data_IF_907210007971
#
_entry.id   IF_907210007971
#
_cell.length_a   1.000
_cell.length_b   1.000
_cell.length_c   1.000
_cell.angle_alpha   90.00
_cell.angle_beta   90.00
_cell.angle_gamma   90.00
#
_symmetry.space_group_name_H-M   'P 1'
#
loop_
_entity.id
_entity.type
_entity.pdbx_description
1 polymer ?
#
# COMPACT_ATOMS: atom_id res chain seq x y z
N UNK A 1 9.72 -0.98 -10.45
CA UNK A 1 11.17 -1.79 -11.47
C UNK A 1 10.43 -3.08 -12.16
N UNK A 2 9.49 -3.86 -11.54
CA UNK A 2 8.59 -5.03 -12.41
C UNK A 2 8.21 -4.49 -14.23
N UNK A 3 7.40 -3.12 -13.87
CA UNK A 3 6.35 -2.57 -14.86
C UNK A 3 7.80 -1.81 -15.58
N UNK A 4 9.02 -1.52 -14.72
CA UNK A 4 9.82 -0.66 -15.79
C UNK A 4 9.34 1.26 -15.15
N UNK A 5 8.93 1.41 -14.49
CA UNK A 5 8.56 2.80 -14.25
C UNK A 5 9.56 3.57 -13.72
N UNK A 6 9.80 5.08 -14.04
CA UNK A 6 10.44 5.91 -13.43
C UNK A 6 10.33 6.42 -12.19
N UNK A 7 11.45 6.26 -11.42
CA UNK A 7 11.92 6.53 -10.03
C UNK A 7 11.76 8.86 -10.16
N UNK A 8 11.52 9.43 -11.24
CA UNK A 8 11.40 10.68 -10.87
C UNK A 8 9.73 11.28 -10.79
N UNK A 9 9.44 12.09 -10.03
CA UNK A 9 10.74 13.00 -8.86
C UNK A 9 10.94 11.84 -7.64
N UNK A 10 10.51 11.61 -7.43
CA UNK A 10 10.47 10.24 -6.01
C UNK A 10 10.09 8.90 -6.53
N UNK A 11 10.64 8.36 -5.71
CA UNK A 11 10.42 6.53 -5.60
C UNK A 11 9.13 6.63 -5.01
N UNK A 12 8.16 6.01 -5.79
CA UNK A 12 6.43 5.19 -5.90
C UNK A 12 6.05 6.57 -6.11
N UNK A 13 5.93 7.77 -6.79
CA UNK A 13 5.10 9.13 -7.53
C UNK A 13 4.88 8.19 -8.16
N UNK A 14 5.03 7.50 -9.23
CA UNK A 14 4.34 7.41 -10.43
C UNK A 14 3.64 5.85 -10.25
N UNK A 15 4.30 5.14 -8.98
CA UNK A 15 2.98 4.24 -8.96
C UNK A 15 1.62 4.84 -8.52
N UNK A 16 1.59 5.77 -7.65
CA UNK A 16 0.66 6.60 -7.23
C UNK A 16 -0.06 6.80 -8.41
N UNK A 17 0.76 7.63 -9.09
CA UNK A 17 -0.47 8.33 -10.16
C UNK A 17 -0.85 7.61 -11.43
N UNK A 18 -0.22 6.09 -11.48
CA UNK A 18 -1.16 4.96 -12.01
C UNK A 18 -2.53 4.56 -11.33
N UNK A 19 -2.21 3.69 -10.30
CA UNK A 19 -2.87 3.63 -9.21
C UNK A 19 -4.16 4.39 -9.38
N UNK A 20 -4.17 5.99 -9.56
CA UNK A 20 -5.58 6.41 -9.56
C UNK A 20 -5.78 6.38 -10.54
N UNK A 21 -5.53 5.57 -11.56
CA UNK A 21 -5.98 5.27 -13.10
C UNK A 21 -6.67 3.26 -13.03
N UNK A 22 -6.66 3.30 -12.14
CA UNK A 22 -6.70 2.01 -12.20
C UNK A 22 -7.93 1.50 -11.48
N UNK A 23 -8.70 0.74 -12.17
CA UNK A 23 -10.59 -0.10 -11.93
C UNK A 23 -10.35 -1.39 -11.21
N UNK A 24 -9.41 -2.08 -11.59
CA UNK A 24 -10.18 -3.79 -11.50
C UNK A 24 -9.02 -3.96 -9.99
N UNK A 25 -9.20 -4.43 -9.20
CA UNK A 25 -8.57 -4.94 -8.29
C UNK A 25 -8.09 -6.25 -8.28
N UNK A 26 -7.01 -6.33 -8.60
CA UNK A 26 -6.48 -8.30 -7.93
C UNK A 26 -5.70 -8.69 -6.72
N UNK A 27 -6.51 -9.54 -6.31
CA UNK A 27 -5.72 -10.01 -5.34
C UNK A 27 -4.26 -10.18 -5.00
N UNK A 28 -3.48 -9.37 -3.95
CA UNK A 28 -2.34 -10.20 -3.81
C UNK A 28 -2.06 -10.65 -2.69
N UNK A 29 -1.15 -11.54 -2.16
CA UNK A 29 -0.67 -12.05 -0.96
C UNK A 29 -0.80 -11.09 0.20
N UNK A 30 -1.26 -11.36 0.83
CA UNK A 30 -1.68 -10.17 2.71
C UNK A 30 -0.98 -11.10 3.48
N UNK A 31 0.72 -10.45 3.59
CA UNK A 31 1.42 -11.02 4.24
C UNK A 31 1.90 -10.36 5.92
N UNK A 32 0.96 -10.23 6.56
CA UNK A 32 0.89 -9.80 8.31
C UNK A 32 1.47 -10.65 9.30
N UNK A 33 1.86 -11.11 10.04
CA UNK A 33 1.94 -12.07 10.73
C UNK A 33 1.98 -10.95 12.43
N UNK A 34 1.31 -10.98 13.09
CA UNK A 34 0.72 -9.81 14.50
C UNK A 34 1.13 -8.75 13.92
N UNK A 35 2.34 -7.93 14.40
CA UNK A 35 2.16 -6.39 14.16
C UNK A 35 3.20 -6.77 13.10
N UNK A 36 4.43 -7.26 12.37
CA UNK A 36 5.04 -7.69 11.56
C UNK A 36 4.15 -7.28 10.31
N UNK A 37 5.30 -7.36 9.17
CA UNK A 37 4.52 -7.22 7.17
C UNK A 37 6.04 -7.49 6.69
N UNK A 38 5.59 -8.18 6.15
CA UNK A 38 6.96 -9.03 4.20
C UNK A 38 6.33 -8.98 3.75
N UNK A 39 6.96 -8.08 2.57
CA UNK A 39 6.66 -7.20 1.78
C UNK A 39 7.93 -8.23 0.32
N UNK A 40 9.15 -8.79 0.91
CA UNK A 40 9.89 -9.87 -0.07
C UNK A 40 8.53 -10.75 -0.84
N UNK A 41 7.51 -11.49 -0.06
CA UNK A 41 6.87 -12.68 -0.79
C UNK A 41 5.69 -11.51 -1.77
N UNK A 42 5.43 -10.77 -1.53
CA UNK A 42 4.87 -10.00 -2.71
C UNK A 42 5.38 -9.09 -3.65
N UNK A 43 6.51 -9.23 -3.79
CA UNK A 43 7.67 -8.60 -4.63
C UNK A 43 8.22 -9.57 -5.41
N UNK A 44 8.09 -10.82 -4.85
CA UNK A 44 8.44 -11.85 -5.56
C UNK A 44 6.93 -12.66 -6.44
N UNK A 45 6.19 -12.59 -6.05
CA UNK A 45 4.57 -12.55 -6.31
C UNK A 45 4.88 -11.93 -7.64
N UNK A 46 5.06 -10.55 -7.30
CA UNK A 46 4.52 -9.54 -8.66
C UNK A 46 5.60 -9.92 -9.26
N UNK A 47 6.81 -10.53 -9.49
CA UNK A 47 7.79 -10.72 -10.45
C UNK A 47 7.25 -11.49 -11.51
N UNK A 48 6.28 -12.75 -10.70
CA UNK A 48 6.46 -13.79 -11.52
C UNK A 48 4.76 -13.77 -12.05
N UNK A 49 4.10 -12.62 -11.21
CA UNK A 49 2.39 -12.58 -12.43
C UNK A 49 2.34 -11.88 -12.55
N UNK A 50 3.18 -10.70 -12.83
CA UNK A 50 2.89 -9.33 -13.78
C UNK A 50 2.50 -9.75 -15.44
N UNK A 51 3.65 -10.67 -15.61
CA UNK A 51 3.50 -10.56 -17.26
C UNK A 51 2.28 -11.15 -17.60
N UNK A 52 1.64 -12.64 -16.61
CA UNK A 52 0.61 -13.26 -17.39
C UNK A 52 -0.33 -12.64 -16.76
N UNK A 53 -0.59 -11.56 -15.66
CA UNK A 53 -1.76 -10.70 -15.48
C UNK A 53 -2.15 -9.80 -16.43
N UNK A 54 -0.78 -8.79 -17.41
CA UNK A 54 -0.86 -8.32 -18.53
C UNK A 54 -1.40 -9.12 -19.58
N UNK A 55 -1.45 -10.29 -19.73
CA UNK A 55 -1.48 -10.70 -20.61
C UNK A 55 -3.47 -11.44 -20.27
N UNK A 56 -3.35 -11.34 -19.37
CA UNK A 56 -5.06 -11.42 -19.11
C UNK A 56 -6.20 -10.57 -18.83
N UNK A 57 -5.53 -9.61 -19.28
CA UNK A 57 -5.89 -8.10 -19.90
C UNK A 57 -6.56 -7.38 -18.43
N UNK A 58 -5.28 -7.46 -17.27
CA UNK A 58 -4.80 -6.10 -16.58
C UNK A 58 -4.22 -5.52 -17.07
N UNK A 59 -4.41 -3.95 -16.38
CA UNK A 59 -3.52 -2.86 -17.19
C UNK A 59 -1.89 -2.66 -15.52
N UNK A 60 -1.02 -2.09 -16.04
CA UNK A 60 -0.40 -1.81 -15.17
C UNK A 60 -0.54 -0.49 -13.69
N UNK A 61 -1.85 0.30 -14.41
CA UNK A 61 -2.67 1.00 -13.57
C UNK A 61 -3.33 0.39 -12.62
N UNK A 62 -3.92 -0.90 -12.91
CA UNK A 62 -4.67 -1.77 -12.16
C UNK A 62 -4.08 -2.52 -11.27
N UNK A 63 -2.53 -3.07 -11.83
CA UNK A 63 -1.65 -3.59 -10.75
C UNK A 63 -1.11 -2.45 -9.92
N UNK A 64 -0.71 -1.28 -9.90
CA UNK A 64 -0.53 -0.79 -9.19
C UNK A 64 -1.74 -0.19 -8.41
N UNK A 65 -2.69 0.01 -8.31
CA UNK A 65 -3.79 0.10 -7.59
C UNK A 65 -3.85 -0.78 -6.78
N UNK A 66 -3.95 -2.19 -7.40
CA UNK A 66 -4.39 -3.41 -6.20
C UNK A 66 -3.34 -3.73 -5.33
N UNK A 67 -1.90 -3.18 -6.33
CA UNK A 67 -0.17 -3.29 -5.09
C UNK A 67 -0.38 -2.29 -3.87
N UNK A 68 -1.02 -0.77 -4.02
CA UNK A 68 -0.93 -0.27 -3.37
C UNK A 68 -2.46 -0.19 -1.85
N UNK A 69 -3.41 -0.38 -2.60
CA UNK A 69 -4.30 -1.15 -1.53
C UNK A 69 -3.93 -2.23 -0.91
N UNK A 70 -3.58 -2.95 -1.28
CA UNK A 70 -3.11 -4.15 -0.48
C UNK A 70 -1.36 -3.89 0.68
N UNK A 71 -0.74 -3.28 0.34
CA UNK A 71 0.16 -2.87 1.14
C UNK A 71 0.13 -2.16 2.22
N UNK A 72 -1.26 -0.83 1.40
CA UNK A 72 -1.42 0.27 2.39
C UNK A 72 -2.72 -0.36 3.48
N UNK A 73 -3.54 -1.21 3.21
CA UNK A 73 -3.90 -1.71 4.07
C UNK A 73 -3.74 -2.86 5.09
N UNK A 74 -2.44 -3.47 4.75
CA UNK A 74 -1.32 -4.24 5.89
C UNK A 74 -0.64 -3.46 6.38
N UNK A 75 -0.40 -2.17 5.83
CA UNK A 75 0.23 -1.00 7.10
C UNK A 75 -0.68 -0.63 8.30
N UNK A 76 -1.61 -0.21 7.92
CA UNK A 76 -2.67 0.44 8.45
C UNK A 76 -3.14 -0.57 9.60
N UNK A 77 -3.14 -1.98 9.21
CA UNK A 77 -3.62 -2.69 9.90
C UNK A 77 -2.34 -3.26 11.45
N UNK A 78 -1.54 -2.91 11.14
CA UNK A 78 -0.33 -3.44 12.04
C UNK A 78 -0.08 -1.57 12.77
N UNK A 79 0.03 -1.11 12.47
CA UNK A 79 -0.31 0.59 12.91
C UNK A 79 -1.59 0.55 13.91
N UNK A 80 -2.67 0.10 13.72
CA UNK A 80 -3.98 0.25 13.81
C UNK A 80 -3.79 -0.73 14.91
N UNK A 81 -3.02 -1.96 14.84
CA UNK A 81 -2.96 -2.76 16.07
C UNK A 81 -1.84 -2.21 17.29
N UNK A 82 -0.69 -1.60 16.90
CA UNK A 82 0.49 -1.70 17.99
C UNK A 82 -0.39 0.00 18.64
N UNK A 83 -1.36 0.66 17.56
CA UNK A 83 -1.92 1.80 18.31
C UNK A 83 -3.03 1.53 19.75
N UNK A 84 -3.30 0.26 19.58
CA UNK A 84 -4.48 -0.24 20.35
C UNK A 84 -3.74 -0.74 21.67
N UNK A 85 -2.71 -0.92 21.41
CA UNK A 85 -1.32 -1.92 22.51
C UNK A 85 -0.95 -1.05 23.53
N UNK A 86 -0.56 0.29 22.40
CA UNK A 86 0.56 1.06 23.71
C UNK A 86 -0.58 2.05 23.98
N UNK A 87 -2.05 1.89 23.71
CA UNK A 87 -2.95 3.11 24.07
C UNK A 87 -2.54 4.14 23.77
N UNK A 88 -2.03 4.75 22.92
CA UNK A 88 -2.32 6.34 21.82
C UNK A 88 -3.35 6.38 21.58
N UNK A 89 -3.48 7.47 21.30
CA UNK A 89 -4.22 8.41 20.10
C UNK A 89 -3.87 8.94 19.34
N UNK A 90 -2.56 8.76 18.79
CA UNK A 90 -1.95 9.65 17.26
C UNK A 90 -1.22 8.29 17.15
N UNK A 91 -1.06 8.65 15.87
CA UNK A 91 -0.40 8.41 14.29
C UNK A 91 0.10 9.69 13.83
N UNK A 92 1.99 8.99 13.96
CA UNK A 92 2.22 10.49 12.91
C UNK A 92 3.09 9.66 11.90
N UNK A 93 3.20 9.68 10.07
CA UNK A 93 3.76 9.31 9.96
C UNK A 93 4.99 9.96 8.87
N UNK A 94 5.95 9.27 8.91
CA UNK A 94 7.50 9.71 8.41
C UNK A 94 7.82 9.08 7.00
N UNK A 95 8.99 9.59 6.44
CA UNK A 95 9.48 8.48 5.75
C UNK A 95 9.32 9.03 4.23
N UNK A 96 9.86 8.55 3.15
CA UNK A 96 9.36 9.29 1.65
C UNK A 96 8.08 8.76 1.35
N UNK A 97 8.05 7.56 1.91
CA UNK A 97 6.42 6.86 1.35
C UNK A 97 5.19 7.64 2.01
N UNK A 98 5.22 8.04 3.29
CA UNK A 98 4.57 9.17 3.68
C UNK A 98 3.72 10.18 3.31
N UNK A 99 4.91 10.55 2.07
CA UNK A 99 3.68 11.81 1.33
C UNK A 99 3.10 11.39 0.25
N UNK A 100 2.53 9.77 0.24
CA UNK A 100 1.35 9.26 -0.58
C UNK A 100 0.37 9.88 0.10
N UNK A 101 -0.72 10.14 -1.01
CA UNK A 101 -1.70 10.80 -0.33
C UNK A 101 -3.50 9.41 -0.17
N UNK A 102 -2.83 8.47 -0.56
CA UNK A 102 -3.05 7.37 -0.59
C UNK A 102 -3.49 6.62 0.92
N UNK A 103 -1.84 6.46 1.38
CA UNK A 103 -1.94 5.48 2.59
C UNK A 103 -2.11 6.70 3.75
N UNK A 104 -1.94 8.21 3.01
CA UNK A 104 -2.43 9.55 4.22
C UNK A 104 -4.20 8.90 4.13
N UNK A 105 -4.54 8.65 3.26
CA UNK A 105 -6.05 8.28 3.00
C UNK A 105 -6.64 7.90 4.17
N UNK A 106 -6.34 6.34 4.08
CA UNK A 106 -6.58 5.13 4.54
C UNK A 106 -6.29 5.23 6.21
N UNK A 107 -4.63 5.54 6.70
CA UNK A 107 -4.47 6.15 8.19
C UNK A 107 -5.45 6.64 8.75
N UNK A 108 -5.73 8.32 8.15
CA UNK A 108 -6.74 9.15 8.55
C UNK A 108 -8.05 8.24 8.60
N UNK A 109 -8.95 7.73 7.90
CA UNK A 109 -9.76 6.85 8.27
C UNK A 109 -9.73 6.33 9.56
N UNK A 110 -8.91 5.52 9.50
CA UNK A 110 -8.58 4.41 10.91
C UNK A 110 -8.54 5.19 12.11
N UNK A 111 -7.88 6.40 12.07
CA UNK A 111 -7.46 7.07 13.27
C UNK A 111 -8.63 7.96 13.66
N UNK A 112 -9.73 8.52 12.79
CA UNK A 112 -10.86 8.87 12.66
C UNK A 112 -11.83 7.52 13.52
N UNK A 113 -12.06 6.63 12.86
CA UNK A 113 -13.08 5.51 13.15
C UNK A 113 -12.48 4.96 14.88
N UNK A 114 -10.92 5.29 15.14
CA UNK A 114 -10.61 4.93 16.72
C UNK A 114 -10.64 6.42 17.91
N UNK A 115 -10.82 7.70 16.90
CA UNK A 115 -10.92 8.61 18.05
C UNK A 115 -9.59 9.10 18.16
N UNK A 116 -8.51 8.71 17.02
CA UNK A 116 -7.15 9.19 17.28
C UNK A 116 -6.66 10.23 16.31
N UNK A 117 -5.99 11.01 15.99
CA UNK A 117 -5.54 12.19 14.90
C UNK A 117 -4.32 11.41 14.62
N UNK A 118 -4.18 11.82 13.41
CA UNK A 118 -2.89 11.31 12.00
C UNK A 118 -2.28 12.76 12.23
N UNK A 119 -1.09 12.74 12.06
CA UNK A 119 -0.33 14.23 11.64
C UNK A 119 0.95 13.32 10.68
#
# INVERSE_FOLDING_TARGET
>A
RVLKLSNDPSPGFNIEQLAKKGTKYHAIPYCVKGMDVSFSGILTYMEEKCKKLLESGYTAQDLCYSLQETIFAMLVETTERALAHVGSKEVLIVGGVGCNLRLQEMMRIMCEERGAVLF
#
